data_IF_447326440882
#
_entry.id   IF_447326440882
#
_cell.length_a   1.000
_cell.length_b   1.000
_cell.length_c   1.000
_cell.angle_alpha   90.00
_cell.angle_beta   90.00
_cell.angle_gamma   90.00
#
_symmetry.space_group_name_H-M   'P 1'
#
loop_
_entity.id
_entity.type
_entity.pdbx_description
1 polymer ?
#
# COMPACT_ATOMS: atom_id res chain seq x y z
N UNK A 1 15.25 -1.56 48.94
CA UNK A 1 13.92 -1.99 48.55
C UNK A 1 13.82 -1.41 46.96
N UNK A 2 13.71 -2.20 45.93
CA UNK A 2 13.92 -1.98 44.37
C UNK A 2 11.92 -1.20 45.10
N UNK A 3 11.65 0.15 44.16
CA UNK A 3 10.15 0.26 44.28
C UNK A 3 9.68 -0.11 42.97
N UNK A 4 8.28 0.06 42.81
CA UNK A 4 7.37 -0.35 41.46
C UNK A 4 8.07 0.71 40.33
N UNK A 5 8.38 1.90 40.77
CA UNK A 5 8.60 3.02 40.10
C UNK A 5 10.18 2.09 39.24
N UNK A 6 10.80 1.98 39.81
CA UNK A 6 12.45 1.16 39.57
C UNK A 6 11.91 0.28 38.73
N UNK A 7 11.15 -0.25 38.76
CA UNK A 7 10.49 -2.04 37.71
C UNK A 7 10.56 -1.65 36.79
N UNK A 8 9.31 -0.51 36.64
CA UNK A 8 8.41 0.61 35.52
C UNK A 8 9.41 1.14 34.55
N UNK A 9 10.64 1.72 35.08
CA UNK A 9 11.43 2.26 34.39
C UNK A 9 12.55 1.55 33.97
N UNK A 10 13.05 0.38 34.45
CA UNK A 10 13.94 -0.56 33.82
C UNK A 10 13.36 -1.70 32.67
N UNK A 11 12.02 -1.69 32.96
CA UNK A 11 11.32 -2.18 31.81
C UNK A 11 11.12 -1.61 30.39
N UNK A 12 10.82 0.00 30.80
CA UNK A 12 10.80 0.59 29.52
C UNK A 12 11.77 0.59 28.82
N UNK A 13 13.05 0.97 29.57
CA UNK A 13 14.61 0.99 28.91
C UNK A 13 14.89 -0.34 28.17
N UNK A 14 14.44 -1.47 29.02
CA UNK A 14 14.61 -2.99 28.48
C UNK A 14 13.68 -3.07 26.94
N UNK A 15 12.53 -2.53 26.96
CA UNK A 15 11.62 -2.32 25.56
C UNK A 15 11.88 -1.44 24.47
N UNK A 16 12.61 -0.03 24.83
CA UNK A 16 13.29 0.49 23.89
C UNK A 16 14.55 0.49 22.97
N UNK A 17 15.25 -0.27 23.98
CA UNK A 17 16.64 -1.01 24.13
C UNK A 17 15.80 -1.90 22.40
N UNK A 18 15.31 -3.12 22.85
CA UNK A 18 14.49 -4.31 22.30
C UNK A 18 14.26 -3.22 21.19
N UNK A 19 13.61 -2.44 20.52
CA UNK A 19 13.23 -1.44 19.90
C UNK A 19 14.50 -1.25 19.11
N UNK A 20 14.99 -0.31 19.48
CA UNK A 20 16.30 0.28 18.71
C UNK A 20 17.16 -1.07 18.24
N UNK A 21 17.30 -2.42 18.78
CA UNK A 21 17.54 -3.36 18.18
C UNK A 21 17.59 -4.07 16.94
N UNK A 22 15.98 -4.10 16.97
CA UNK A 22 14.97 -4.55 15.79
C UNK A 22 15.25 -3.60 14.68
N UNK A 23 15.49 -2.35 15.09
CA UNK A 23 15.54 -0.86 13.72
C UNK A 23 17.02 -1.31 13.28
N UNK A 24 17.99 -1.89 13.95
CA UNK A 24 19.43 -2.33 13.34
C UNK A 24 18.99 -3.70 12.71
N UNK A 25 18.80 -4.40 13.47
CA UNK A 25 18.63 -5.69 12.43
C UNK A 25 18.32 -5.47 11.01
N UNK A 26 16.35 -4.62 10.84
CA UNK A 26 15.80 -4.24 9.64
C UNK A 26 16.60 -3.27 8.57
N UNK A 27 17.69 -2.37 9.53
CA UNK A 27 18.20 -1.46 8.49
C UNK A 27 19.67 -2.20 7.95
N UNK A 28 20.31 -3.79 8.35
CA UNK A 28 21.24 -4.31 7.78
C UNK A 28 20.08 -5.33 6.96
N UNK A 29 18.89 -5.84 6.84
CA UNK A 29 18.14 -6.68 6.19
C UNK A 29 18.16 -5.90 4.94
N UNK A 30 17.56 -4.45 4.98
CA UNK A 30 16.81 -3.67 3.89
C UNK A 30 18.31 -3.17 3.19
N UNK A 31 19.09 -3.34 3.60
CA UNK A 31 20.23 -2.82 2.85
C UNK A 31 21.05 -4.21 1.93
N UNK A 32 20.98 -5.18 2.46
CA UNK A 32 21.90 -6.55 1.77
C UNK A 32 20.54 -6.80 0.61
N UNK A 33 19.21 -6.68 0.98
CA UNK A 33 18.42 -7.35 -0.01
C UNK A 33 18.57 -6.25 -1.26
N UNK A 34 18.58 -7.31 -2.79
CA UNK A 34 18.48 -7.09 -4.03
C UNK A 34 17.39 -6.70 -4.68
N UNK A 35 16.12 -6.85 -4.29
CA UNK A 35 14.72 -7.33 -4.87
C UNK A 35 14.15 -6.07 -4.37
N UNK A 36 14.73 -4.75 -3.89
CA UNK A 36 13.36 -3.65 -3.68
C UNK A 36 14.61 -2.38 -3.74
N UNK A 37 14.43 -1.90 -4.52
CA UNK A 37 15.63 -0.42 -4.70
C UNK A 37 15.54 0.68 -3.88
N UNK A 38 14.10 0.69 -3.35
CA UNK A 38 13.46 1.63 -2.30
C UNK A 38 13.71 1.18 -1.18
N UNK A 39 13.62 0.18 -0.76
CA UNK A 39 14.43 -0.55 0.72
C UNK A 39 16.01 -0.17 1.00
N UNK A 40 16.59 -0.60 -0.40
CA UNK A 40 17.76 -0.63 -0.11
C UNK A 40 18.38 1.13 -0.14
N UNK A 41 17.70 1.68 -0.74
CA UNK A 41 18.46 3.11 -0.75
C UNK A 41 17.89 4.28 0.57
N UNK A 42 16.44 3.53 1.06
CA UNK A 42 15.94 4.12 2.10
C UNK A 42 15.48 2.72 3.19
N UNK A 43 16.39 2.21 3.85
CA UNK A 43 16.43 1.39 4.91
C UNK A 43 15.41 1.74 6.41
N UNK A 44 14.81 0.90 6.38
CA UNK A 44 13.42 1.29 7.34
C UNK A 44 12.32 2.23 7.02
N UNK A 45 12.70 3.35 7.10
CA UNK A 45 11.93 4.38 6.21
C UNK A 45 10.99 4.07 4.92
N UNK A 46 11.71 3.30 4.21
CA UNK A 46 11.10 2.84 2.68
C UNK A 46 10.20 1.90 3.18
N UNK A 47 9.53 0.93 4.40
CA UNK A 47 8.54 0.66 4.32
C UNK A 47 7.29 1.24 4.61
N UNK A 48 7.68 2.62 5.23
CA UNK A 48 6.47 3.16 5.21
C UNK A 48 5.62 3.62 4.12
N UNK A 49 6.28 3.52 3.24
CA UNK A 49 5.45 3.45 1.63
C UNK A 49 4.49 3.24 1.71
N UNK A 50 4.64 1.56 1.77
CA UNK A 50 3.28 0.63 1.55
C UNK A 50 2.48 0.81 2.94
N UNK A 51 3.37 0.99 4.02
CA UNK A 51 1.99 1.54 5.03
C UNK A 51 0.73 2.34 4.90
N UNK A 52 1.79 4.45 4.31
CA UNK A 52 0.86 4.60 4.05
C UNK A 52 -0.20 4.54 2.37
N UNK A 53 0.35 3.58 1.21
CA UNK A 53 0.10 3.94 0.52
C UNK A 53 -1.60 2.47 1.09
N UNK A 54 -1.46 1.56 1.63
CA UNK A 54 -3.15 0.86 2.53
C UNK A 54 -3.73 1.93 3.28
N UNK A 55 -2.78 2.67 4.10
CA UNK A 55 -3.78 3.59 4.99
C UNK A 55 -4.47 4.54 4.05
N UNK A 56 -4.04 5.15 2.97
CA UNK A 56 -4.50 6.12 1.80
C UNK A 56 -5.81 5.54 0.77
N UNK A 57 -6.07 4.25 1.02
CA UNK A 57 -7.34 3.52 0.42
C UNK A 57 -8.25 3.84 1.21
N UNK A 58 -8.16 3.78 2.30
CA UNK A 58 -8.80 4.34 3.76
C UNK A 58 -9.59 5.47 3.37
N UNK A 59 -8.86 6.73 3.34
CA UNK A 59 -8.16 8.09 3.22
C UNK A 59 -9.07 8.20 1.96
N UNK A 60 -8.94 7.35 0.93
CA UNK A 60 -9.30 8.27 -0.21
C UNK A 60 -10.80 8.37 -0.37
N UNK A 61 -11.90 8.05 0.42
CA UNK A 61 -13.13 8.19 0.17
C UNK A 61 -13.80 9.42 0.51
N UNK A 62 -12.79 10.14 1.61
CA UNK A 62 -13.23 11.37 2.62
C UNK A 62 -12.12 12.27 1.98
N UNK A 63 -11.20 12.30 1.92
CA UNK A 63 -10.28 13.30 1.81
C UNK A 63 -9.56 13.56 0.23
N UNK A 64 -9.65 12.94 -0.96
CA UNK A 64 -9.13 12.84 -2.07
C UNK A 64 -9.95 12.54 -3.02
N UNK A 65 -9.82 12.78 -4.32
CA UNK A 65 -10.53 12.40 -5.61
C UNK A 65 -10.91 10.57 -5.65
N UNK A 66 -11.66 10.54 -6.43
CA UNK A 66 -11.79 8.66 -6.21
C UNK A 66 -10.57 8.67 -7.76
N UNK A 67 -10.45 6.99 -7.72
CA UNK A 67 -9.26 6.16 -8.67
C UNK A 67 -9.47 6.99 -10.13
N UNK A 68 -10.99 7.20 -10.38
CA UNK A 68 -10.79 7.46 -11.35
C UNK A 68 -11.19 9.06 -12.00
N UNK A 69 -11.01 9.95 -11.10
CA UNK A 69 -11.14 11.30 -11.31
C UNK A 69 -9.59 11.83 -11.88
N UNK A 70 -9.07 11.17 -11.21
CA UNK A 70 -7.20 11.65 -11.83
C UNK A 70 -7.23 11.79 -13.26
N UNK A 71 -6.82 12.69 -14.04
CA UNK A 71 -6.19 13.17 -15.41
C UNK A 71 -4.57 13.23 -15.59
N UNK A 72 -4.29 13.05 -16.98
CA UNK A 72 -4.84 12.35 -17.67
C UNK A 72 -4.63 11.10 -17.86
N UNK A 73 -4.14 10.78 -16.94
CA UNK A 73 -4.32 8.84 -16.64
C UNK A 73 -4.15 8.76 -14.94
N UNK A 74 -5.88 7.50 -15.10
CA UNK A 74 -6.25 7.70 -13.35
C UNK A 74 -5.72 6.69 -13.35
N UNK A 75 -5.88 6.04 -11.28
CA UNK A 75 -5.35 5.62 -10.58
C UNK A 75 -5.35 3.79 -11.56
N UNK A 76 -6.87 3.60 -11.62
CA UNK A 76 -7.21 2.48 -12.24
C UNK A 76 -6.08 2.23 -13.57
N UNK A 77 -6.02 2.49 -14.37
CA UNK A 77 -5.52 2.46 -15.43
C UNK A 77 -3.81 2.09 -15.26
N UNK A 78 -3.39 3.21 -14.42
CA UNK A 78 -2.00 2.93 -14.16
C UNK A 78 -1.53 1.78 -13.57
N UNK A 79 -2.77 1.49 -12.13
CA UNK A 79 -2.66 -0.09 -11.24
C UNK A 79 -2.81 -1.40 -12.40
N UNK A 80 -3.47 -0.90 -13.60
CA UNK A 80 -3.53 -1.68 -14.60
C UNK A 80 -2.21 -1.98 -15.16
N UNK A 81 -1.52 -0.76 -16.03
CA UNK A 81 -0.34 -1.06 -16.18
C UNK A 81 0.80 -1.62 -15.52
N UNK A 82 0.82 -0.98 -14.24
CA UNK A 82 1.97 -1.45 -13.08
C UNK A 82 1.49 -3.42 -13.44
N UNK A 83 0.54 -4.14 -13.57
CA UNK A 83 -0.29 -5.87 -13.31
C UNK A 83 0.96 -6.09 -14.45
N UNK A 84 -0.01 -5.19 -15.49
CA UNK A 84 0.69 -5.77 -16.99
C UNK A 84 2.48 -5.95 -17.17
N UNK A 85 2.78 -4.65 -16.75
CA UNK A 85 4.61 -4.65 -16.80
C UNK A 85 5.31 -6.17 -15.91
N UNK A 86 4.78 -5.90 -14.84
CA UNK A 86 5.28 -7.06 -13.65
C UNK A 86 4.74 -8.52 -14.44
N UNK A 87 3.93 -8.75 -15.24
CA UNK A 87 3.65 -9.90 -15.57
C UNK A 87 2.72 -10.43 -14.31
N UNK A 88 1.69 -9.77 -13.79
CA UNK A 88 0.67 -10.56 -13.18
C UNK A 88 -0.52 -10.51 -13.57
N UNK A 89 -1.40 -11.58 -12.91
CA UNK A 89 -2.52 -10.90 -13.10
C UNK A 89 -3.09 -9.75 -13.53
N UNK A 90 -3.62 -9.42 -14.14
CA UNK A 90 -4.09 -8.21 -14.90
C UNK A 90 -5.71 -8.32 -15.28
N UNK A 91 -6.30 -9.68 -15.04
CA UNK A 91 -8.33 -9.37 -14.79
C UNK A 91 -8.05 -8.89 -13.24
N UNK A 92 -9.76 -8.51 -13.77
CA UNK A 92 -10.22 -7.57 -12.89
C UNK A 92 -11.72 -8.54 -12.51
N UNK A 93 -12.24 -8.59 -11.68
CA UNK A 93 -13.35 -9.35 -11.40
C UNK A 93 -14.79 -8.08 -11.86
N UNK A 94 -16.05 -9.09 -12.61
CA UNK A 94 -16.92 -8.58 -13.62
C UNK A 94 -17.30 -7.61 -12.46
N UNK A 95 -17.78 -6.22 -13.06
CA UNK A 95 -18.05 -5.26 -12.62
C UNK A 95 -17.39 -3.75 -13.17
N UNK A 96 -18.17 -2.30 -13.32
CA UNK A 96 -17.35 -1.54 -13.66
C UNK A 96 -17.23 -0.31 -12.34
N UNK A 97 -16.33 0.49 -12.25
CA UNK A 97 -16.14 1.40 -11.02
C UNK A 97 -16.42 2.89 -11.59
N UNK A 98 -16.45 2.61 -13.22
CA UNK A 98 -16.89 3.72 -14.40
C UNK A 98 -17.85 4.22 -14.60
N UNK A 99 -17.78 5.66 -14.26
CA UNK A 99 -19.27 6.26 -14.55
C UNK A 99 -20.00 6.31 -16.07
N UNK A 100 -21.03 5.74 -15.49
CA UNK A 100 -21.85 5.23 -17.04
C UNK A 100 -22.72 6.65 -17.59
N UNK A 101 -22.90 7.75 -16.91
CA UNK A 101 -24.02 9.01 -17.43
C UNK A 101 -23.46 9.52 -18.17
N UNK A 102 -21.87 10.12 -18.90
CA UNK A 102 -21.57 10.29 -19.69
C UNK A 102 -22.16 9.59 -21.06
N UNK A 103 -22.53 11.13 -22.24
CA UNK A 103 -22.85 10.17 -23.63
C UNK A 103 -21.47 9.83 -24.14
N UNK A 104 -22.03 8.63 -24.87
CA UNK A 104 -20.65 7.70 -25.48
C UNK A 104 -20.39 6.38 -24.89
N UNK A 105 -20.36 6.43 -23.69
CA UNK A 105 -20.28 5.41 -22.76
C UNK A 105 -20.52 3.83 -23.26
N UNK A 106 -19.49 3.12 -23.21
CA UNK A 106 -19.54 1.97 -23.39
C UNK A 106 -20.07 1.01 -22.51
N UNK A 107 -21.51 0.40 -22.94
CA UNK A 107 -21.61 -0.44 -21.50
C UNK A 107 -22.25 -1.99 -22.09
N UNK A 108 -22.04 -3.13 -21.01
CA UNK A 108 -21.77 -4.26 -21.49
C UNK A 108 -22.85 -5.34 -20.76
N UNK A 109 -24.01 -5.10 -21.89
CA UNK A 109 -24.82 -5.96 -21.65
C UNK A 109 -24.85 -7.26 -21.39
N UNK A 110 -24.79 -8.10 -19.99
CA UNK A 110 -24.85 -9.39 -19.70
C UNK A 110 -26.44 -9.93 -20.60
N UNK A 111 -26.04 -10.97 -21.67
CA UNK A 111 -27.12 -11.52 -22.10
C UNK A 111 -27.97 -12.80 -20.69
N UNK A 112 -28.79 -12.44 -20.30
CA UNK A 112 -29.20 -13.71 -19.98
C UNK A 112 -29.37 -15.40 -20.63
N UNK A 113 -28.60 -14.91 -21.38
CA UNK A 113 -28.58 -16.10 -22.17
C UNK A 113 -27.12 -16.85 -23.42
N UNK A 114 -26.32 -16.56 -22.84
CA UNK A 114 -25.10 -17.35 -23.26
C UNK A 114 -25.49 -18.09 -24.83
N UNK A 115 -25.54 -17.50 -25.79
CA UNK A 115 -25.20 -18.70 -27.07
C UNK A 115 -23.97 -19.54 -26.91
#
# INVERSE_FOLDING_TARGET
MITLLDVLVQLFVFIVGIGGLIVVVLYFIDRTQTTHAIRRNYPVIGRFRYLFEKLGEFFRQYFFAMDREELPFNRAERTWVYRAAKNTDNTTAFGSTRDLRPVGTIMFANTMFPR
#
